data_IF_925045987524
#
_entry.id   IF_925045987524
#
_cell.length_a   1.000
_cell.length_b   1.000
_cell.length_c   1.000
_cell.angle_alpha   90.00
_cell.angle_beta   90.00
_cell.angle_gamma   90.00
#
_symmetry.space_group_name_H-M   'P 1'
#
loop_
_entity.id
_entity.type
_entity.pdbx_description
1 polymer ?
#
# COMPACT_ATOMS: atom_id res chain seq x y z
N UNK A 1 6.73 2.72 13.48
CA UNK A 1 6.22 2.04 12.44
C UNK A 1 5.56 1.04 12.09
N UNK A 2 5.81 0.19 13.22
CA UNK A 2 4.74 -0.73 13.07
C UNK A 2 3.28 -0.82 13.03
N UNK A 3 2.87 -0.20 13.96
CA UNK A 3 1.48 0.63 14.12
C UNK A 3 0.79 1.39 13.10
N UNK A 4 1.86 2.17 12.55
CA UNK A 4 1.22 2.98 11.10
C UNK A 4 1.03 2.04 10.30
N UNK A 5 1.88 1.33 9.69
CA UNK A 5 2.24 0.56 8.66
C UNK A 5 0.93 -0.45 8.77
N UNK A 6 0.34 -0.96 9.82
CA UNK A 6 -0.48 -2.28 9.84
C UNK A 6 -2.07 -1.30 9.57
N UNK A 7 -2.05 0.10 10.37
CA UNK A 7 -3.25 1.17 10.03
C UNK A 7 -3.56 1.14 8.62
N UNK A 8 -2.31 1.59 8.01
CA UNK A 8 -2.18 2.24 6.63
C UNK A 8 -2.47 0.85 5.63
N UNK A 9 -1.88 -0.31 5.90
CA UNK A 9 -2.20 -1.59 4.95
C UNK A 9 -3.77 -1.93 5.59
N UNK A 10 -4.61 -1.90 6.78
CA UNK A 10 -5.57 -2.41 6.69
C UNK A 10 -7.06 -1.46 5.92
N UNK A 11 -6.24 -0.16 6.03
CA UNK A 11 -6.83 0.83 5.38
C UNK A 11 -7.19 0.66 3.96
N UNK A 12 -5.77 0.32 3.28
CA UNK A 12 -5.53 0.09 1.81
C UNK A 12 -6.84 -1.14 1.32
N UNK A 13 -6.40 -2.24 2.10
CA UNK A 13 -7.45 -3.48 1.66
C UNK A 13 -8.82 -3.09 1.40
N UNK A 14 -9.07 -2.31 2.89
CA UNK A 14 -10.61 -2.01 3.02
C UNK A 14 -10.91 -1.31 1.87
N UNK A 15 -10.19 -0.16 1.43
CA UNK A 15 -10.62 0.45 0.47
C UNK A 15 -10.73 -0.36 -1.23
N UNK A 16 -9.15 -1.37 -0.98
CA UNK A 16 -9.65 -2.00 -2.60
C UNK A 16 -10.80 -3.35 -2.48
N UNK A 17 -11.20 -3.82 -1.06
CA UNK A 17 -12.18 -4.55 -1.07
C UNK A 17 -13.68 -3.94 -0.91
N UNK A 18 -13.76 -2.75 -1.34
CA UNK A 18 -14.96 -1.82 -1.29
C UNK A 18 -14.97 -1.45 -3.21
N UNK A 19 -13.80 -1.69 -3.59
CA UNK A 19 -14.12 -1.53 -5.24
C UNK A 19 -14.32 -2.71 -5.89
N UNK A 20 -13.81 -3.79 -5.39
CA UNK A 20 -14.23 -5.20 -5.93
C UNK A 20 -15.89 -5.35 -5.64
N UNK A 21 -16.43 -4.60 -5.10
CA UNK A 21 -17.77 -4.89 -5.02
C UNK A 21 -18.64 -4.71 -6.19
N UNK A 22 -18.40 -2.97 -6.49
CA UNK A 22 -18.89 -2.31 -7.26
C UNK A 22 -18.74 -3.21 -9.01
N UNK A 23 -19.59 -2.80 -9.52
CA UNK A 23 -20.01 -3.81 -11.10
C UNK A 23 -19.91 -2.90 -12.49
N UNK A 24 -18.96 -1.75 -12.36
CA UNK A 24 -18.97 -1.45 -13.32
C UNK A 24 -17.32 -0.78 -13.88
N UNK A 25 -16.97 -1.07 -15.12
CA UNK A 25 -15.95 -0.89 -15.67
C UNK A 25 -14.73 -1.51 -15.00
N UNK A 26 -14.09 -2.60 -15.36
CA UNK A 26 -13.37 -3.43 -15.07
C UNK A 26 -11.78 -2.47 -15.27
N UNK A 27 -11.02 -1.79 -15.89
CA UNK A 27 -10.47 -1.44 -16.35
C UNK A 27 -10.07 0.11 -15.50
N UNK A 28 -11.24 0.96 -15.49
CA UNK A 28 -11.26 2.05 -14.28
C UNK A 28 -11.13 1.77 -13.02
N UNK A 29 -11.48 0.80 -12.55
CA UNK A 29 -11.17 0.11 -11.41
C UNK A 29 -9.58 -0.15 -11.01
N UNK A 30 -9.42 -1.29 -11.93
CA UNK A 30 -7.60 -0.97 -11.58
C UNK A 30 -6.98 0.08 -11.60
N UNK A 31 -7.39 1.00 -12.63
CA UNK A 31 -6.39 2.20 -12.29
C UNK A 31 -6.82 3.01 -11.14
N UNK A 32 -7.70 2.57 -10.46
CA UNK A 32 -8.52 3.39 -9.11
C UNK A 32 -7.58 2.56 -8.18
N UNK A 33 -8.02 1.05 -8.11
CA UNK A 33 -6.91 0.36 -7.42
C UNK A 33 -5.41 1.29 -7.31
N UNK A 34 -4.66 1.34 -8.37
CA UNK A 34 -3.18 1.55 -8.60
C UNK A 34 -3.13 2.78 -7.74
N UNK A 35 -4.17 4.02 -8.36
CA UNK A 35 -3.93 5.23 -7.38
C UNK A 35 -3.88 5.26 -6.03
N UNK A 36 -4.83 4.54 -5.39
CA UNK A 36 -4.46 4.00 -4.20
C UNK A 36 -3.24 3.55 -3.31
N UNK A 37 -2.74 2.31 -4.52
CA UNK A 37 -1.46 1.81 -3.71
C UNK A 37 -0.52 2.93 -3.53
N UNK A 38 -0.05 3.75 -4.96
CA UNK A 38 0.28 4.57 -5.00
C UNK A 38 0.51 5.63 -3.95
N UNK A 39 -0.92 5.60 -3.67
CA UNK A 39 -0.96 6.72 -2.28
C UNK A 39 -0.52 6.62 -0.97
N UNK A 40 -1.10 5.50 -0.92
CA UNK A 40 -0.43 4.57 0.40
C UNK A 40 1.36 4.53 0.62
N UNK A 41 1.64 4.48 -0.30
CA UNK A 41 3.15 4.02 -0.81
C UNK A 41 3.77 5.54 -0.43
N UNK A 42 3.31 6.61 -1.26
CA UNK A 42 3.45 7.86 -0.92
C UNK A 42 3.19 8.32 0.77
N UNK A 43 2.22 8.00 1.61
CA UNK A 43 1.85 8.14 2.88
C UNK A 43 2.65 7.59 3.61
N UNK A 44 3.18 6.23 3.44
CA UNK A 44 4.56 5.64 4.14
C UNK A 44 5.62 6.42 4.20
N UNK A 45 5.98 6.77 2.91
CA UNK A 45 7.54 7.74 2.79
C UNK A 45 7.74 8.91 3.33
N UNK A 46 6.03 9.62 3.46
CA UNK A 46 6.16 10.87 3.53
C UNK A 46 6.23 10.76 5.94
N UNK A 47 5.32 10.02 6.29
CA UNK A 47 5.86 9.22 7.52
C UNK A 47 7.12 8.72 7.95
N UNK A 48 7.85 7.86 7.11
CA UNK A 48 9.13 7.52 7.24
C UNK A 48 10.40 8.68 7.24
N UNK A 49 10.02 9.68 6.61
CA UNK A 49 10.94 10.77 6.37
C UNK A 49 10.59 11.41 7.76
N UNK A 50 9.48 11.89 8.44
CA UNK A 50 9.09 12.24 9.51
C UNK A 50 9.36 12.27 10.86
N UNK A 51 9.64 10.76 11.11
CA UNK A 51 9.56 9.97 12.21
C UNK A 51 10.83 9.30 12.54
N UNK A 52 11.18 8.88 11.25
CA UNK A 52 12.41 7.81 10.85
C UNK A 52 12.15 6.53 10.95
N UNK A 53 13.42 6.00 11.48
CA UNK A 53 13.03 4.49 12.17
C UNK A 53 13.70 4.51 13.73
N UNK A 54 13.54 3.45 14.40
CA UNK A 54 13.49 3.94 15.76
C UNK A 54 14.90 3.11 16.24
N UNK A 55 15.22 1.81 15.02
CA UNK A 55 16.58 1.36 15.13
C UNK A 55 16.66 0.49 13.75
N UNK A 56 17.40 -0.18 13.35
CA UNK A 56 18.08 -0.49 12.26
C UNK A 56 17.45 -1.55 11.82
N UNK A 57 16.95 -2.40 12.77
CA UNK A 57 15.98 -3.90 12.58
C UNK A 57 14.66 -3.61 12.22
N UNK A 58 14.06 -2.12 13.29
CA UNK A 58 12.54 -1.52 12.08
C UNK A 58 12.96 -1.59 11.10
N UNK A 59 13.57 -0.60 10.28
CA UNK A 59 14.31 -0.01 9.23
C UNK A 59 14.52 -1.67 8.22
N UNK A 60 14.98 -2.61 8.84
CA UNK A 60 15.48 -3.89 7.95
C UNK A 60 13.89 -4.63 7.68
N UNK A 61 12.83 -4.81 8.89
CA UNK A 61 12.12 -5.24 8.62
C UNK A 61 11.22 -4.58 7.81
N UNK A 62 10.79 -3.22 7.87
CA UNK A 62 10.02 -2.10 7.09
C UNK A 62 10.77 -2.77 5.36
N UNK A 63 11.69 -2.83 4.87
CA UNK A 63 12.11 -2.81 3.90
C UNK A 63 12.09 -4.40 3.40
N UNK A 64 12.67 -5.41 3.91
CA UNK A 64 12.21 -6.87 3.68
C UNK A 64 11.20 -7.25 3.92
N UNK A 65 9.74 -6.96 4.48
CA UNK A 65 8.63 -7.37 4.97
C UNK A 65 7.28 -6.52 4.55
N UNK A 66 7.50 -5.07 4.63
CA UNK A 66 6.23 -4.60 4.86
C UNK A 66 6.27 -3.87 3.79
N UNK A 67 7.68 -3.22 3.03
CA UNK A 67 7.17 -2.43 1.99
C UNK A 67 6.84 -3.57 0.94
N UNK A 68 7.18 -4.92 0.70
CA UNK A 68 7.40 -6.11 -0.44
C UNK A 68 5.60 -6.18 -0.21
N UNK A 69 4.82 -5.83 0.50
CA UNK A 69 3.31 -6.23 0.26
C UNK A 69 2.95 -5.05 -0.26
N UNK A 70 2.90 -4.19 0.12
CA UNK A 70 2.17 -3.37 -0.97
C UNK A 70 2.50 -3.02 -2.19
N UNK A 71 4.05 -3.15 -2.20
CA UNK A 71 4.40 -2.80 -4.06
C UNK A 71 3.91 -4.88 -4.65
N UNK A 72 3.70 -5.45 -4.45
CA UNK A 72 3.46 -7.09 -5.05
C UNK A 72 1.80 -6.58 -5.30
N UNK A 73 1.66 -5.66 -4.34
CA UNK A 73 -0.12 -5.65 -5.04
C UNK A 73 -0.47 -4.40 -5.61
N UNK A 74 0.54 -3.75 -6.29
CA UNK A 74 1.05 -2.38 -7.60
C UNK A 74 1.49 -3.29 -8.37
N UNK A 75 2.60 -4.37 -8.47
CA UNK A 75 2.67 -5.10 -9.53
C UNK A 75 1.82 -6.09 -9.88
N UNK A 76 1.13 -7.11 -9.09
CA UNK A 76 -0.44 -7.22 -9.70
C UNK A 76 -1.23 -6.58 -10.58
N UNK A 77 -1.39 -5.34 -9.95
CA UNK A 77 -2.62 -4.61 -10.62
C UNK A 77 -2.26 -3.67 -11.64
N UNK A 78 -0.80 -3.52 -11.85
CA UNK A 78 -0.10 -3.05 -13.28
C UNK A 78 0.14 -4.15 -14.17
N UNK A 79 -0.34 -5.28 -13.77
CA UNK A 79 -0.04 -6.64 -14.57
C UNK A 79 -1.23 -7.29 -15.15
N UNK A 80 -2.39 -6.77 -15.15
CA UNK A 80 -3.55 -7.26 -15.32
C UNK A 80 -3.86 -5.87 -16.44
N UNK A 81 -3.55 -4.63 -15.89
CA UNK A 81 -3.93 -3.71 -16.88
C UNK A 81 -3.19 -3.76 -18.56
#
# INVERSE_FOLDING_TARGET
MNKFYTQTLFKLETEIDKLEIEADCPIQRIETVINIIIECLSELKKNILKSGFKNTEEEIHFFKHQKPVIVSKLIYYNAIL
#
